data_IF_839309319981
#
_entry.id   IF_839309319981
#
_cell.length_a   1.000
_cell.length_b   1.000
_cell.length_c   1.000
_cell.angle_alpha   90.00
_cell.angle_beta   90.00
_cell.angle_gamma   90.00
#
_symmetry.space_group_name_H-M   'P 1'
#
loop_
_entity.id
_entity.type
_entity.pdbx_description
1 polymer ?
#
# COMPACT_ATOMS: atom_id res chain seq x y z
N UNK A 1 29.26 15.56 -19.44
CA UNK A 1 28.30 15.59 -20.06
C UNK A 1 27.04 14.40 -19.99
N UNK A 2 25.96 15.80 -20.17
CA UNK A 2 24.59 15.24 -20.45
C UNK A 2 24.34 14.04 -19.25
N UNK A 3 23.96 14.74 -18.16
CA UNK A 3 23.52 13.95 -16.76
C UNK A 3 21.80 13.97 -17.31
N UNK A 4 21.40 12.53 -17.28
CA UNK A 4 20.27 12.73 -17.93
C UNK A 4 18.99 13.14 -17.46
N UNK A 5 17.81 14.22 -17.78
CA UNK A 5 17.06 15.13 -17.65
C UNK A 5 16.17 14.10 -18.49
N UNK A 6 15.90 12.97 -17.56
CA UNK A 6 14.40 12.14 -18.69
C UNK A 6 13.45 12.99 -18.60
N UNK A 7 13.07 13.55 -20.16
CA UNK A 7 12.24 14.62 -20.09
C UNK A 7 10.97 14.19 -19.78
N UNK A 8 9.87 15.34 -19.75
CA UNK A 8 8.83 14.89 -19.66
C UNK A 8 7.78 14.02 -20.65
N UNK A 9 8.26 14.12 -21.91
CA UNK A 9 8.56 13.18 -22.95
C UNK A 9 8.75 11.51 -22.63
N UNK A 10 10.04 11.68 -22.28
CA UNK A 10 10.23 10.37 -21.91
C UNK A 10 9.43 9.34 -20.73
N UNK A 11 9.18 10.53 -19.81
CA UNK A 11 8.73 10.09 -18.58
C UNK A 11 7.17 9.09 -19.11
N UNK A 12 6.26 10.34 -20.23
CA UNK A 12 5.11 9.77 -20.67
C UNK A 12 5.61 8.26 -21.54
N UNK A 13 6.47 8.14 -22.31
CA UNK A 13 6.85 7.42 -23.01
C UNK A 13 6.65 5.83 -22.14
N UNK A 14 7.76 6.33 -20.67
CA UNK A 14 7.52 5.52 -20.09
C UNK A 14 6.49 4.80 -19.74
N UNK A 15 5.78 6.16 -18.78
CA UNK A 15 4.13 6.04 -18.28
C UNK A 15 3.42 4.66 -19.38
N UNK A 16 3.36 5.29 -20.63
CA UNK A 16 2.86 4.53 -21.96
C UNK A 16 2.79 3.24 -22.01
N UNK A 17 3.99 2.72 -21.97
CA UNK A 17 4.33 1.34 -22.03
C UNK A 17 4.07 0.62 -20.75
N UNK A 18 4.19 1.06 -20.07
CA UNK A 18 3.33 0.37 -18.30
C UNK A 18 2.37 0.21 -18.66
N UNK A 19 2.02 1.59 -18.91
CA UNK A 19 0.12 1.15 -18.79
C UNK A 19 -0.29 0.35 -20.02
N UNK A 20 0.41 0.33 -20.92
CA UNK A 20 -0.38 -0.71 -21.78
C UNK A 20 -0.09 -2.15 -21.61
N UNK A 21 0.88 -2.58 -20.76
CA UNK A 21 1.09 -4.17 -20.16
C UNK A 21 0.35 -3.68 -18.94
N UNK A 22 0.06 -2.77 -18.14
CA UNK A 22 -0.95 -3.29 -17.11
C UNK A 22 -2.51 -3.62 -17.70
N UNK A 23 -2.72 -2.62 -18.42
CA UNK A 23 -3.97 -2.44 -19.44
C UNK A 23 -4.16 -4.55 -20.31
N UNK A 24 -3.25 -5.05 -20.89
CA UNK A 24 -3.65 -5.85 -21.37
C UNK A 24 -3.39 -6.99 -20.07
N UNK A 25 -2.61 -7.57 -19.12
CA UNK A 25 -2.62 -8.10 -17.89
C UNK A 25 -4.32 -7.53 -17.54
N UNK A 26 -4.80 -6.56 -17.07
CA UNK A 26 -5.91 -6.39 -16.26
C UNK A 26 -7.09 -7.12 -17.36
N UNK A 27 -7.00 -7.06 -18.47
CA UNK A 27 -7.69 -7.61 -19.31
C UNK A 27 -7.63 -8.83 -19.14
N UNK A 28 -6.75 -9.52 -19.24
CA UNK A 28 -6.75 -11.32 -19.23
C UNK A 28 -7.23 -11.76 -18.14
N UNK A 29 -7.01 -11.07 -16.51
CA UNK A 29 -7.16 -10.95 -15.82
C UNK A 29 -8.36 -11.10 -15.06
N UNK A 30 -9.12 -10.33 -15.88
CA UNK A 30 -10.87 -10.15 -15.67
C UNK A 30 -11.29 -11.04 -16.41
N UNK A 31 -10.70 -11.99 -17.96
CA UNK A 31 -11.33 -13.08 -18.32
C UNK A 31 -11.33 -13.82 -17.65
N UNK A 32 -10.05 -14.64 -16.97
CA UNK A 32 -9.49 -15.31 -16.23
C UNK A 32 -10.89 -15.75 -14.98
N UNK A 33 -10.86 -14.50 -14.30
CA UNK A 33 -11.74 -14.16 -12.94
C UNK A 33 -13.36 -14.84 -13.60
N UNK A 34 -13.28 -14.38 -14.85
CA UNK A 34 -14.84 -14.50 -15.12
C UNK A 34 -15.12 -16.33 -15.60
N UNK A 35 -14.67 -17.12 -16.38
CA UNK A 35 -13.97 -18.20 -16.23
C UNK A 35 -13.86 -19.51 -15.05
N UNK A 36 -13.60 -18.52 -14.15
CA UNK A 36 -13.26 -19.34 -12.81
C UNK A 36 -11.84 -19.81 -12.88
N UNK A 37 -10.90 -19.57 -13.30
CA UNK A 37 -9.44 -19.51 -13.47
C UNK A 37 -8.75 -19.00 -12.30
N UNK A 38 -9.13 -18.98 -11.23
CA UNK A 38 -8.54 -17.74 -10.32
C UNK A 38 -6.83 -17.87 -10.37
N UNK A 39 -6.26 -19.20 -10.27
CA UNK A 39 -4.73 -19.23 -10.65
C UNK A 39 -4.34 -18.55 -11.22
N UNK A 40 -5.04 -18.54 -12.79
CA UNK A 40 -4.11 -17.54 -13.91
C UNK A 40 -4.72 -16.55 -13.77
N UNK A 41 -6.06 -16.02 -13.20
CA UNK A 41 -6.07 -14.48 -12.89
C UNK A 41 -4.95 -13.59 -11.60
N UNK A 42 -4.83 -14.93 -10.88
CA UNK A 42 -3.94 -14.09 -9.88
C UNK A 42 -1.97 -14.05 -10.55
N UNK A 43 -1.91 -15.07 -11.69
CA UNK A 43 -0.65 -15.05 -11.93
C UNK A 43 -0.89 -13.41 -13.34
N UNK A 44 -1.77 -13.12 -13.85
CA UNK A 44 -1.82 -11.91 -15.09
C UNK A 44 -2.22 -10.87 -14.05
N UNK A 45 -2.40 -10.90 -12.63
CA UNK A 45 -2.13 -9.41 -11.55
C UNK A 45 -0.81 -9.58 -11.05
N UNK A 46 -0.41 -10.77 -11.00
CA UNK A 46 1.24 -10.71 -10.21
C UNK A 46 2.29 -9.91 -11.53
N UNK A 47 1.39 -10.26 -12.44
CA UNK A 47 2.47 -9.43 -14.13
C UNK A 47 2.14 -7.98 -13.94
N UNK A 48 1.15 -7.53 -13.95
CA UNK A 48 0.57 -6.50 -13.84
C UNK A 48 1.01 -5.54 -12.62
N UNK A 49 1.48 -6.59 -11.49
CA UNK A 49 2.03 -5.53 -10.72
C UNK A 49 3.55 -5.63 -10.43
N UNK A 50 3.87 -6.40 -11.35
CA UNK A 50 5.65 -6.25 -11.86
C UNK A 50 6.09 -5.05 -12.15
N UNK A 51 4.77 -4.48 -12.76
CA UNK A 51 5.57 -3.11 -13.60
C UNK A 51 5.81 -1.56 -12.41
N UNK A 52 4.63 -2.10 -10.83
CA UNK A 52 5.10 -1.15 -10.02
C UNK A 52 6.46 -1.34 -9.66
N UNK A 53 7.55 -2.07 -9.73
CA UNK A 53 8.86 -2.92 -9.50
C UNK A 53 9.61 -1.31 -10.36
N UNK A 54 9.51 -0.45 -11.19
CA UNK A 54 10.57 0.54 -11.72
C UNK A 54 10.66 1.49 -10.86
N UNK A 55 12.08 1.87 -11.06
CA UNK A 55 12.47 2.86 -10.65
C UNK A 55 12.87 4.26 -11.45
N UNK A 56 12.32 4.07 -12.12
CA UNK A 56 12.85 4.88 -13.76
C UNK A 56 11.64 6.09 -13.72
N UNK A 57 10.46 5.66 -12.85
CA UNK A 57 9.20 6.99 -12.87
C UNK A 57 9.23 8.16 -11.87
N UNK A 58 9.39 8.94 -11.70
CA UNK A 58 9.42 10.39 -10.92
C UNK A 58 8.29 10.02 -10.29
N UNK A 59 8.14 10.42 -8.83
CA UNK A 59 6.72 10.66 -8.03
C UNK A 59 5.36 10.71 -9.00
N UNK A 60 5.30 11.62 -9.39
CA UNK A 60 4.06 12.12 -10.13
C UNK A 60 3.34 11.03 -10.87
N UNK A 61 4.55 10.13 -11.92
CA UNK A 61 3.93 9.39 -13.04
C UNK A 61 3.66 7.86 -12.22
N UNK A 62 4.96 8.01 -11.74
CA UNK A 62 4.59 7.06 -10.46
C UNK A 62 3.30 6.88 -9.62
N UNK A 63 2.83 7.67 -9.31
CA UNK A 63 1.30 8.07 -8.33
C UNK A 63 0.16 7.47 -9.81
N UNK A 64 0.17 7.81 -11.39
CA UNK A 64 -0.81 8.22 -11.76
C UNK A 64 -0.86 6.25 -12.13
N UNK A 65 0.55 5.60 -12.46
CA UNK A 65 0.30 4.18 -12.44
C UNK A 65 -0.34 3.64 -11.40
N UNK A 66 0.36 4.10 -10.39
CA UNK A 66 -0.52 3.04 -9.26
C UNK A 66 -2.00 3.26 -8.90
N UNK A 67 -2.40 4.55 -9.37
CA UNK A 67 -3.71 4.88 -9.01
C UNK A 67 -4.57 3.71 -10.18
N UNK A 68 -3.97 3.70 -11.51
CA UNK A 68 -4.69 2.60 -12.73
C UNK A 68 -4.42 1.28 -11.81
N UNK A 69 -3.19 0.55 -11.31
CA UNK A 69 -3.38 -0.64 -11.16
C UNK A 69 -3.78 -0.86 -9.98
N UNK A 70 -3.69 -0.01 -8.84
CA UNK A 70 -4.92 0.14 -7.94
C UNK A 70 -6.38 -0.11 -7.75
N UNK A 71 -6.87 0.37 -9.21
CA UNK A 71 -8.74 0.45 -9.84
C UNK A 71 -8.70 -1.04 -9.87
N UNK A 72 -7.61 -1.25 -10.94
CA UNK A 72 -7.73 -3.12 -11.11
C UNK A 72 -7.64 -4.05 -10.27
N UNK A 73 -7.03 -4.24 -9.30
CA UNK A 73 -6.78 -4.35 -8.28
C UNK A 73 -8.27 -4.49 -7.44
N UNK A 74 -9.15 -3.51 -7.30
CA UNK A 74 -10.37 -3.07 -6.61
C UNK A 74 -11.19 -4.37 -6.99
N UNK A 75 -10.77 -4.23 -8.36
CA UNK A 75 -12.19 -5.25 -9.70
C UNK A 75 -11.71 -6.84 -8.85
N UNK A 76 -10.34 -7.36 -9.11
CA UNK A 76 -9.59 -8.34 -7.95
C UNK A 76 -10.09 -8.71 -7.06
N UNK A 77 -10.31 -7.77 -6.15
CA UNK A 77 -10.89 -7.69 -4.38
C UNK A 77 -12.50 -8.16 -4.67
N UNK A 78 -13.19 -7.08 -5.84
CA UNK A 78 -14.50 -7.65 -5.81
C UNK A 78 -14.81 -9.19 -5.78
N UNK A 79 -14.29 -9.73 -7.16
CA UNK A 79 -14.53 -10.99 -7.87
C UNK A 79 -14.03 -11.91 -6.88
N UNK A 80 -13.03 -11.60 -6.02
CA UNK A 80 -12.25 -12.51 -4.32
C UNK A 80 -13.55 -12.66 -3.50
N UNK A 81 -13.91 -11.37 -2.85
CA UNK A 81 -15.00 -11.46 -2.49
C UNK A 81 -16.42 -12.17 -2.72
N UNK A 82 -16.18 -12.34 -3.89
CA UNK A 82 -17.92 -13.20 -4.15
C UNK A 82 -17.59 -14.55 -4.67
N UNK A 83 -16.54 -14.67 -4.82
CA UNK A 83 -15.95 -16.16 -4.58
C UNK A 83 -15.62 -16.94 -3.75
N UNK A 84 -14.89 -16.23 -2.34
CA UNK A 84 -15.28 -16.52 -0.96
C UNK A 84 -16.47 -17.07 -0.81
N UNK A 85 -17.51 -16.59 -1.11
CA UNK A 85 -18.96 -17.10 -0.58
C UNK A 85 -18.69 -18.64 -0.76
N UNK A 86 -18.01 -19.34 -1.92
CA UNK A 86 -18.59 -20.23 -2.66
C UNK A 86 -17.83 -21.53 -2.24
N UNK A 87 -16.35 -20.80 -2.04
CA UNK A 87 -14.82 -21.81 -1.99
C UNK A 87 -14.27 -21.50 -0.73
N UNK A 88 -13.74 -21.81 0.19
CA UNK A 88 -12.56 -21.62 1.19
C UNK A 88 -11.32 -20.55 0.90
N UNK A 89 -11.21 -19.77 1.16
CA UNK A 89 -10.26 -19.00 0.56
C UNK A 89 -8.45 -18.78 1.74
N UNK A 90 -8.72 -19.83 2.63
CA UNK A 90 -7.67 -19.85 3.58
C UNK A 90 -6.31 -20.80 2.43
N UNK A 91 -6.77 -21.38 1.53
CA UNK A 91 -5.16 -22.15 0.61
C UNK A 91 -5.28 -20.92 -0.34
N UNK A 92 -5.85 -19.67 -0.57
CA UNK A 92 -5.73 -18.32 -1.84
C UNK A 92 -4.68 -17.42 -0.54
N UNK A 93 -4.85 -17.48 0.49
CA UNK A 93 -3.41 -16.83 1.87
C UNK A 93 -2.08 -17.03 1.81
N UNK A 94 -1.90 -18.17 1.51
CA UNK A 94 -0.61 -19.09 1.62
C UNK A 94 -0.15 -19.22 -0.04
N UNK A 95 -1.07 -19.19 -1.03
CA UNK A 95 -0.33 -19.46 -2.44
C UNK A 95 -0.35 -18.17 -3.19
N UNK A 96 -0.79 -17.23 -2.82
CA UNK A 96 -0.08 -15.69 -2.77
C UNK A 96 1.16 -15.28 -2.46
N UNK A 97 1.96 -16.01 -1.13
CA UNK A 97 2.82 -15.85 -0.68
C UNK A 97 4.33 -16.75 -1.86
N UNK A 98 3.93 -17.81 -2.48
CA UNK A 98 4.90 -18.00 -3.19
C UNK A 98 5.22 -17.04 -4.43
N UNK A 99 4.45 -16.08 -4.69
CA UNK A 99 4.70 -15.40 -5.74
C UNK A 99 6.31 -14.44 -5.35
N UNK A 100 7.16 -14.49 -6.41
CA UNK A 100 8.79 -14.87 -5.65
C UNK A 100 9.19 -13.17 -5.73
N UNK A 101 8.73 -11.91 -6.38
CA UNK A 101 8.47 -11.12 -6.31
C UNK A 101 8.11 -10.14 -4.71
N UNK A 102 8.36 -9.43 -4.28
CA UNK A 102 7.96 -8.95 -3.31
C UNK A 102 6.90 -7.84 -3.52
N UNK A 103 7.15 -6.97 -4.24
CA UNK A 103 5.81 -6.15 -4.87
C UNK A 103 4.54 -6.79 -4.58
N UNK A 104 4.46 -7.58 -6.05
CA UNK A 104 3.68 -8.15 -6.32
C UNK A 104 2.95 -9.45 -5.92
N UNK A 105 3.44 -9.99 -4.17
CA UNK A 105 3.45 -10.50 -3.45
C UNK A 105 2.71 -9.74 -2.07
N UNK A 106 3.48 -8.84 -2.18
CA UNK A 106 2.71 -7.74 -0.57
C UNK A 106 1.58 -7.51 -1.05
N UNK A 107 1.05 -6.76 -2.50
CA UNK A 107 -0.16 -6.10 -2.99
C UNK A 107 -1.29 -7.00 -2.83
N UNK A 108 -0.68 -8.28 -3.51
CA UNK A 108 -1.72 -9.54 -4.02
C UNK A 108 -1.77 -9.71 -2.57
N UNK A 109 -1.25 -10.23 -1.49
CA UNK A 109 -1.15 -10.43 0.23
C UNK A 109 -2.33 -9.52 1.05
N UNK A 110 -1.82 -8.00 0.47
CA UNK A 110 -2.76 -7.67 1.45
C UNK A 110 -4.34 -7.61 0.59
N UNK A 111 -4.68 -7.40 -0.61
CA UNK A 111 -6.09 -7.77 -1.16
C UNK A 111 -6.74 -9.29 -0.85
N UNK A 112 -5.33 -10.37 -0.68
CA UNK A 112 -6.38 -11.58 -0.32
C UNK A 112 -6.91 -11.57 1.23
N UNK A 113 -5.55 -10.72 2.26
CA UNK A 113 -6.18 -10.81 3.39
C UNK A 113 -7.22 -9.85 3.76
N UNK A 114 -7.24 -8.97 3.14
CA UNK A 114 -8.68 -7.97 3.25
C UNK A 114 -10.27 -8.55 2.83
N UNK A 115 -9.90 -9.55 1.82
CA UNK A 115 -11.05 -11.18 1.44
C UNK A 115 -11.13 -11.88 2.68
N UNK A 116 -10.17 -12.18 3.13
CA UNK A 116 -9.98 -13.75 4.19
C UNK A 116 -10.37 -13.29 5.69
N UNK A 117 -10.15 -11.66 6.21
CA UNK A 117 -10.58 -11.34 7.54
C UNK A 117 -12.65 -10.67 7.01
N UNK A 118 -13.03 -10.18 5.73
CA UNK A 118 -14.67 -10.14 5.31
C UNK A 118 -15.29 -12.00 5.62
N UNK A 119 -14.62 -12.90 4.96
CA UNK A 119 -15.35 -13.94 5.07
C UNK A 119 -15.45 -14.65 6.14
N UNK A 120 -14.32 -14.10 7.54
CA UNK A 120 -14.58 -14.27 8.66
C UNK A 120 -13.74 -15.31 8.99
N UNK A 121 -12.56 -16.16 7.59
CA UNK A 121 -12.11 -17.33 8.00
C UNK A 121 -11.14 -17.11 9.12
N UNK A 122 -10.39 -15.83 9.79
CA UNK A 122 -9.85 -16.11 10.55
C UNK A 122 -10.25 -14.44 11.61
N UNK A 123 -8.90 -14.47 12.41
CA UNK A 123 -9.12 -13.40 13.01
C UNK A 123 -8.72 -11.46 12.52
N UNK A 124 -9.24 -10.37 12.43
CA UNK A 124 -8.55 -9.98 11.72
C UNK A 124 -7.07 -9.08 12.49
N UNK A 125 -7.29 -9.01 13.99
CA UNK A 125 -6.11 -8.88 14.67
C UNK A 125 -4.24 -9.61 13.85
N UNK A 126 -4.91 -10.79 13.85
CA UNK A 126 -3.44 -11.21 13.66
C UNK A 126 -3.27 -11.58 12.02
N UNK A 127 -3.89 -11.04 10.91
CA UNK A 127 -3.70 -10.83 9.53
C UNK A 127 -3.51 -9.69 9.58
N UNK A 128 -4.18 -8.42 9.97
CA UNK A 128 -3.68 -7.25 10.39
C UNK A 128 -2.14 -6.75 10.65
N UNK A 129 -1.89 -7.50 11.61
CA UNK A 129 -0.03 -7.30 12.51
C UNK A 129 0.50 -8.26 11.29
N UNK A 130 0.34 -9.14 10.76
CA UNK A 130 1.04 -10.10 9.95
C UNK A 130 1.79 -9.10 8.77
N UNK A 131 0.37 -8.72 8.02
CA UNK A 131 0.34 -7.54 6.78
C UNK A 131 1.69 -6.28 7.30
N UNK A 132 1.69 -5.62 7.98
CA UNK A 132 1.90 -4.58 8.65
C UNK A 132 3.80 -5.12 8.92
N UNK A 133 3.86 -5.90 9.50
CA UNK A 133 5.19 -6.71 9.88
C UNK A 133 5.69 -7.13 8.12
N UNK A 134 5.31 -7.82 7.01
CA UNK A 134 5.62 -8.56 5.99
C UNK A 134 5.40 -6.91 5.16
N UNK A 135 5.24 -5.50 5.48
CA UNK A 135 5.25 -4.77 4.92
C UNK A 135 6.80 -4.17 4.86
N UNK A 136 7.39 -4.17 6.22
CA UNK A 136 8.36 -3.82 6.57
C UNK A 136 9.79 -4.68 5.74
N UNK A 137 9.40 -5.75 4.96
CA UNK A 137 10.53 -6.31 4.01
C UNK A 137 11.04 -5.12 2.37
N UNK A 138 9.81 -3.88 2.21
CA UNK A 138 10.35 -2.85 1.39
C UNK A 138 10.45 -1.54 1.88
N UNK A 139 11.89 -1.59 1.43
CA UNK A 139 12.33 -0.74 2.42
C UNK A 139 12.89 0.89 1.64
N UNK A 140 12.59 0.37 0.47
CA UNK A 140 12.58 1.46 -1.02
C UNK A 140 11.24 2.78 -0.78
N UNK A 141 11.71 3.83 -0.54
CA UNK A 141 10.90 4.92 0.09
C UNK A 141 9.91 5.54 -0.79
N UNK A 142 10.27 4.93 -2.18
CA UNK A 142 9.05 5.73 -3.09
C UNK A 142 8.23 4.46 -2.87
N UNK A 143 8.65 3.35 -3.34
CA UNK A 143 7.35 1.76 -3.41
C UNK A 143 6.87 1.59 -2.21
N UNK A 144 7.78 1.53 -1.18
CA UNK A 144 6.67 1.32 0.68
C UNK A 144 5.72 2.44 0.91
N UNK A 145 5.89 3.27 0.53
CA UNK A 145 5.41 4.73 1.10
C UNK A 145 3.87 4.32 0.22
N UNK A 146 4.30 4.01 -1.45
CA UNK A 146 2.95 3.73 -2.05
C UNK A 146 2.05 2.31 -1.52
N UNK A 147 3.19 1.55 -0.88
CA UNK A 147 2.69 0.22 -0.46
C UNK A 147 1.87 0.25 0.69
N UNK A 148 2.43 0.93 1.69
CA UNK A 148 1.79 1.15 2.56
C UNK A 148 0.51 2.22 2.66
N UNK A 149 0.50 3.05 1.94
CA UNK A 149 -0.51 4.06 1.36
C UNK A 149 -2.51 2.75 0.95
N UNK A 150 -1.27 1.84 0.08
CA UNK A 150 -2.31 0.99 -0.37
C UNK A 150 -3.33 -0.09 0.89
N UNK A 151 -1.91 -0.38 1.66
CA UNK A 151 -2.63 -1.33 2.73
C UNK A 151 -3.69 -0.54 3.48
N UNK A 152 -3.09 0.73 4.49
CA UNK A 152 -4.39 1.71 4.47
C UNK A 152 -5.70 1.64 3.73
N UNK A 153 -5.82 2.30 2.50
CA UNK A 153 -6.72 2.01 1.57
C UNK A 153 -7.67 0.73 1.93
N UNK A 154 -7.28 -0.18 1.84
CA UNK A 154 -7.91 -1.18 2.16
C UNK A 154 -8.01 -1.73 3.21
N UNK A 155 -7.68 -1.55 4.39
CA UNK A 155 -8.52 -1.76 5.86
C UNK A 155 -8.84 -0.85 6.37
N UNK A 156 -9.24 0.26 5.81
CA UNK A 156 -10.38 1.15 6.42
C UNK A 156 -11.94 0.60 6.63
N UNK A 157 -12.14 -0.26 5.32
CA UNK A 157 -13.23 -0.19 5.70
C UNK A 157 -13.25 -1.85 6.90
N UNK A 158 -12.10 -2.18 7.74
CA UNK A 158 -12.19 -3.38 7.96
C UNK A 158 -11.96 -2.92 9.71
N UNK A 159 -11.36 -1.79 9.82
CA UNK A 159 -11.18 -1.21 11.59
C UNK A 159 -11.92 -0.75 12.20
N UNK A 160 -12.09 -1.76 13.36
CA UNK A 160 -13.32 -1.46 14.38
C UNK A 160 -13.34 0.36 14.83
N UNK A 161 -14.60 0.59 14.12
CA UNK A 161 -14.86 1.59 14.24
C UNK A 161 -15.60 2.37 15.66
N UNK A 162 -16.35 1.57 16.82
CA UNK A 162 -17.02 1.62 17.68
C UNK A 162 -16.36 1.18 19.11
N UNK A 163 -16.73 2.06 20.05
CA UNK A 163 -15.92 1.43 21.88
C UNK A 163 -17.47 0.75 21.73
N UNK A 164 -16.73 -0.90 21.90
CA UNK A 164 -17.82 -1.62 22.90
C UNK A 164 -18.52 -2.26 21.74
N UNK A 165 -18.11 -3.47 21.32
CA UNK A 165 -19.16 -5.06 21.29
C UNK A 165 -18.42 -5.47 22.72
N UNK A 166 -18.89 -6.15 23.54
CA UNK A 166 -18.78 -6.62 24.48
C UNK A 166 -18.56 -8.33 23.76
N UNK A 167 -17.25 -8.39 24.00
CA UNK A 167 -17.79 -10.23 23.82
C UNK A 167 -16.85 -11.03 22.21
N UNK A 168 -16.61 -9.45 21.48
CA UNK A 168 -16.10 -10.58 20.09
C UNK A 168 -14.80 -10.19 20.16
N UNK A 169 -14.07 -11.77 20.06
CA UNK A 169 -11.90 -11.45 19.53
C UNK A 169 -11.60 -10.89 18.51
N UNK A 170 -12.63 -9.94 17.85
CA UNK A 170 -12.09 -9.45 16.38
C UNK A 170 -11.20 -8.11 16.69
N UNK A 171 -10.62 -7.97 17.36
CA UNK A 171 -9.94 -6.55 17.69
C UNK A 171 -10.88 -5.62 18.65
N UNK A 172 -9.80 -4.44 19.36
CA UNK A 172 -9.84 -3.56 19.85
C UNK A 172 -10.19 -2.53 19.06
N UNK A 173 -10.57 -1.05 19.67
CA UNK A 173 -9.77 -0.19 18.91
C UNK A 173 -8.57 0.42 19.03
N UNK A 174 -8.35 -0.17 20.45
CA UNK A 174 -6.64 -0.23 20.48
C UNK A 174 -5.68 -0.56 19.64
N UNK A 175 -6.09 -1.71 19.07
CA UNK A 175 -5.20 -2.45 18.05
C UNK A 175 -5.40 -1.65 16.58
N UNK A 176 -6.36 -1.34 16.42
CA UNK A 176 -6.81 -0.16 15.13
C UNK A 176 -5.40 1.26 15.28
N UNK A 177 -5.81 1.77 16.41
CA UNK A 177 -4.52 2.85 16.58
C UNK A 177 -3.30 2.39 16.99
N UNK A 178 -2.92 1.00 17.43
CA UNK A 178 -1.56 0.55 17.14
C UNK A 178 -1.01 0.21 15.50
N UNK A 179 -1.83 -0.11 15.51
CA UNK A 179 -1.76 -0.20 13.67
C UNK A 179 -1.48 0.98 12.77
N UNK A 180 -2.43 1.86 12.83
CA UNK A 180 -2.30 2.99 12.36
C UNK A 180 -1.07 3.87 12.62
N UNK A 181 -0.67 3.79 13.96
CA UNK A 181 0.39 4.47 14.54
C UNK A 181 2.10 3.56 14.01
N UNK A 182 2.03 2.14 13.80
CA UNK A 182 3.21 1.50 13.66
C UNK A 182 3.14 1.78 11.60
N UNK A 183 2.23 1.86 10.79
CA UNK A 183 2.54 1.83 9.81
C UNK A 183 2.40 3.83 9.56
N UNK A 184 1.75 4.64 10.41
CA UNK A 184 2.59 5.68 10.66
C UNK A 184 4.12 6.24 10.29
N UNK A 185 4.87 5.39 11.51
CA UNK A 185 6.17 5.44 12.04
C UNK A 185 7.07 4.85 10.63
N UNK A 186 6.98 3.48 9.99
CA UNK A 186 7.25 3.67 9.05
C UNK A 186 7.20 4.35 8.03
N UNK A 187 5.96 5.27 7.90
CA UNK A 187 5.97 5.50 6.41
C UNK A 187 6.58 7.22 6.47
N UNK A 188 6.70 7.67 7.78
CA UNK A 188 7.95 8.53 8.61
C UNK A 188 8.89 8.71 8.01
N UNK A 189 9.40 7.21 8.47
CA UNK A 189 11.22 6.81 8.30
C UNK A 189 11.48 6.49 6.87
N UNK A 190 10.21 6.15 6.00
CA UNK A 190 10.63 6.23 4.60
C UNK A 190 10.55 7.71 3.83
N UNK A 191 9.93 8.43 4.65
CA UNK A 191 9.96 9.44 3.84
C UNK A 191 10.82 10.63 4.37
N UNK A 192 11.71 10.44 5.43
CA UNK A 192 12.96 10.87 5.67
C UNK A 192 14.15 10.52 5.11
N UNK A 193 13.65 9.02 4.79
CA UNK A 193 15.06 8.63 3.91
C UNK A 193 14.78 9.05 2.69
N UNK A 194 14.35 9.49 2.23
CA UNK A 194 14.17 10.36 0.65
C UNK A 194 14.54 11.59 1.19
N UNK A 195 15.31 11.96 2.25
CA UNK A 195 15.81 13.07 2.14
C UNK A 195 17.42 13.06 1.75
N UNK A 196 18.20 11.27 2.16
CA UNK A 196 19.46 11.17 2.12
C UNK A 196 19.42 10.52 1.06
N UNK A 197 18.48 10.38 -0.12
CA UNK A 197 18.60 8.68 -1.00
C UNK A 197 19.27 9.79 -1.76
N UNK A 198 20.52 9.14 -2.76
CA UNK A 198 21.18 9.73 -3.71
C UNK A 198 22.23 10.77 -3.43
N UNK A 199 22.80 11.55 -4.73
CA UNK A 199 23.51 12.49 -4.60
C UNK A 199 23.41 13.92 -4.24
N UNK A 200 24.52 14.53 -3.30
CA UNK A 200 24.10 15.79 -2.66
C UNK A 200 23.49 16.91 -3.30
N UNK A 201 24.21 17.10 -4.59
CA UNK A 201 23.71 17.76 -5.96
C UNK A 201 22.37 17.73 -6.49
N UNK A 202 21.31 16.73 -5.98
CA UNK A 202 19.97 16.44 -6.34
C UNK A 202 19.10 16.51 -5.17
N UNK A 203 19.35 17.47 -3.87
CA UNK A 203 18.62 17.83 -3.04
C UNK A 203 17.40 18.60 -3.13
N UNK A 204 17.40 19.50 -3.80
CA UNK A 204 16.25 20.47 -4.22
C UNK A 204 15.15 19.29 -5.17
N UNK A 205 15.69 19.09 -6.04
CA UNK A 205 14.80 18.08 -6.70
C UNK A 205 14.12 16.74 -5.62
N UNK A 206 14.80 16.46 -4.93
CA UNK A 206 14.13 15.33 -3.85
C UNK A 206 13.66 15.88 -2.45
N UNK A 207 13.40 17.26 -2.64
CA UNK A 207 12.78 18.54 -1.26
C UNK A 207 11.23 18.34 -2.21
N UNK A 208 11.27 18.88 -3.68
CA UNK A 208 10.46 19.11 -5.00
C UNK A 208 9.45 17.81 -4.26
N UNK A 209 9.64 16.86 -4.50
CA UNK A 209 9.65 15.38 -4.75
C UNK A 209 8.90 15.38 -3.62
N UNK A 210 9.62 15.24 -2.50
CA UNK A 210 9.00 14.88 -0.65
C UNK A 210 7.96 15.55 -0.84
N UNK A 211 7.32 17.05 -1.03
CA UNK A 211 6.42 17.72 -0.74
C UNK A 211 5.28 17.09 -1.55
N UNK A 212 5.38 17.02 -2.45
CA UNK A 212 3.98 16.15 -3.40
C UNK A 212 3.91 14.82 -2.93
N UNK A 213 4.87 13.70 -2.01
CA UNK A 213 4.60 12.81 -1.47
C UNK A 213 3.98 13.27 0.02
N UNK A 214 3.98 14.64 0.42
CA UNK A 214 3.74 14.42 1.88
C UNK A 214 2.19 14.86 1.79
N UNK A 215 0.86 14.60 1.02
CA UNK A 215 -0.15 14.11 0.86
C UNK A 215 -0.06 13.00 1.33
N UNK A 216 0.37 11.79 0.69
CA UNK A 216 0.40 10.65 1.34
C UNK A 216 0.51 10.07 2.53
N UNK A 217 1.66 10.99 3.12
CA UNK A 217 2.11 10.31 4.50
C UNK A 217 0.90 11.34 5.59
N UNK A 218 0.43 12.71 4.86
CA UNK A 218 -0.42 13.67 5.26
C UNK A 218 -1.85 12.82 5.35
N UNK A 219 -2.13 11.41 4.53
CA UNK A 219 -3.06 10.91 4.13
C UNK A 219 -4.02 10.42 6.26
N UNK A 220 -3.36 11.32 7.20
CA UNK A 220 -3.82 10.54 8.16
C UNK A 220 -4.55 11.99 8.40
N UNK A 221 -4.84 12.87 7.91
CA UNK A 221 -5.53 14.09 8.33
C UNK A 221 -6.90 14.04 7.70
N UNK A 222 -6.69 13.26 6.66
CA UNK A 222 -7.99 12.44 5.56
C UNK A 222 -9.04 11.44 6.16
N UNK A 223 -8.62 10.90 7.85
CA UNK A 223 -9.49 10.44 8.79
C UNK A 223 -9.89 11.10 9.50
N UNK A 224 -11.40 11.89 9.09
CA UNK A 224 -11.94 12.36 10.18
C UNK A 224 -12.39 11.49 11.40
N UNK A 225 -12.63 10.27 11.21
CA UNK A 225 -12.79 9.39 12.16
C UNK A 225 -11.21 8.55 13.16
N UNK A 226 -10.28 8.89 12.55
CA UNK A 226 -9.61 8.34 13.43
C UNK A 226 -8.78 9.90 14.63
N UNK A 227 -8.86 10.68 13.62
CA UNK A 227 -8.60 12.29 14.41
C UNK A 227 -9.04 12.37 15.86
N UNK A 228 -10.81 11.88 16.26
CA UNK A 228 -11.49 11.93 17.30
C UNK A 228 -10.71 11.64 18.77
N UNK A 229 -9.63 10.30 18.47
CA UNK A 229 -8.83 9.81 19.33
C UNK A 229 -7.31 10.15 19.26
N UNK A 230 -6.97 10.07 17.76
CA UNK A 230 -5.49 10.68 17.89
C UNK A 230 -5.35 12.25 18.07
N UNK A 231 -6.39 13.33 18.21
CA UNK A 231 -6.17 14.75 18.39
C UNK A 231 -6.19 14.61 20.15
N UNK A 232 -7.25 13.68 21.05
CA UNK A 232 -6.43 13.54 21.96
C UNK A 232 -4.99 13.09 22.75
N UNK A 233 -4.46 11.83 21.93
CA UNK A 233 -2.88 11.51 22.72
C UNK A 233 -2.22 12.09 21.52
N UNK A 234 -2.32 12.73 20.71
CA UNK A 234 -1.04 13.08 19.40
C UNK A 234 -0.47 14.53 19.14
N UNK A 235 -1.13 15.47 20.24
CA UNK A 235 -0.69 16.56 20.39
C UNK A 235 1.01 16.72 20.95
N UNK A 236 1.03 15.90 21.90
CA UNK A 236 2.43 15.72 23.00
C UNK A 236 3.35 15.20 22.84
N UNK A 237 3.15 14.05 21.68
CA UNK A 237 3.82 13.30 21.82
C UNK A 237 4.83 13.19 20.31
N UNK A 238 4.47 13.09 19.65
CA UNK A 238 4.79 13.45 18.27
C UNK A 238 5.73 15.25 17.96
N UNK A 239 4.52 16.08 17.90
CA UNK A 239 5.69 17.39 18.31
C UNK A 239 6.75 17.66 18.71
N UNK A 240 6.83 16.75 20.22
CA UNK A 240 8.11 16.45 20.92
C UNK A 240 9.29 15.92 20.02
N UNK A 241 8.78 14.84 19.81
CA UNK A 241 9.21 13.41 18.73
C UNK A 241 10.28 14.79 17.65
N UNK A 242 9.50 15.03 16.82
CA UNK A 242 10.01 15.41 15.31
C UNK A 242 10.75 17.00 15.94
N UNK A 243 10.21 17.81 16.97
CA UNK A 243 11.35 18.86 17.56
C UNK A 243 12.92 18.06 18.35
N UNK A 244 12.28 16.96 18.60
CA UNK A 244 13.27 16.64 19.78
C UNK A 244 14.72 15.89 18.45
N UNK A 245 14.38 15.31 17.27
CA UNK A 245 15.14 14.89 16.26
C UNK A 245 15.52 15.96 15.12
N UNK A 246 15.17 16.99 14.86
CA UNK A 246 15.48 18.58 15.20
C UNK A 246 16.20 19.25 15.43
N UNK A 247 16.05 19.07 16.49
CA UNK A 247 17.02 20.12 17.97
C UNK A 247 18.24 19.41 18.30
N UNK A 248 18.43 17.93 17.99
CA UNK A 248 19.95 16.89 18.11
C UNK A 248 20.42 17.24 17.03
N UNK A 249 20.97 17.86 16.03
CA UNK A 249 21.79 18.35 15.14
C UNK A 249 21.90 19.59 15.09
#
# INVERSE_FOLDING_TARGET
TDDSYVTSAEQEKLLEEAGRVVKAESFEMKRCLDKGLLMDGLKHASQMLSELRTAALTPKYYYRLYVDVTLELQHLETSLTEESERRKVADLYELVQYAGNIIPRLYLLITVGVVYIKSGEANARDILKDLVEMCRGVQHPLRGLFLRNYLLQCTRSLLPDFPESKGDDRGSVKDAIDFVMVNFSEMNKLWVRMQHQGPSKEKDKRERERRELRILVGGITRYPRAVGLVQRCHITRIFNGVCNTSISR
#
